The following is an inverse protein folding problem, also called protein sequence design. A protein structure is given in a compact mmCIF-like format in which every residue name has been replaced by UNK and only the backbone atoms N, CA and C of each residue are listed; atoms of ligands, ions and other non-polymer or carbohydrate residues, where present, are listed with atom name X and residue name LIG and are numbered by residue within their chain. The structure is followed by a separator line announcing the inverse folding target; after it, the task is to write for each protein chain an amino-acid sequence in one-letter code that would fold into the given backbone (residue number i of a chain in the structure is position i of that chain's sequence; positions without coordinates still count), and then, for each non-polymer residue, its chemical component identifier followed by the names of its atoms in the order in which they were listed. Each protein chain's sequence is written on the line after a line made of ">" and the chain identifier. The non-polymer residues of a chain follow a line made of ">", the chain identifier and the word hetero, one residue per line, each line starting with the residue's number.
data_IF_533296650510
#
_entry.id   IF_533296650510
#
_cell.length_a   1.000
_cell.length_b   1.000
_cell.length_c   1.000
_cell.angle_alpha   90.00
_cell.angle_beta   90.00
_cell.angle_gamma   90.00
#
_symmetry.space_group_name_H-M   'P 1'
#
loop_
_entity.id
_entity.type
_entity.pdbx_description
1 polymer ?
#
# COMPACT_ATOMS: atom_id res chain seq x y z
N UNK A 1 -9.44 12.56 6.26
CA UNK A 1 -8.11 12.21 6.68
C UNK A 1 -7.84 10.35 6.40
N UNK A 2 -6.88 10.48 6.32
CA UNK A 2 -6.65 9.07 6.31
C UNK A 2 -6.26 8.50 7.23
N UNK A 3 -6.90 7.27 8.27
CA UNK A 3 -6.88 6.58 8.98
C UNK A 3 -6.13 5.11 8.69
N UNK A 4 -5.26 4.55 8.91
CA UNK A 4 -4.80 3.46 8.58
C UNK A 4 -4.50 2.73 9.97
N UNK A 5 -4.96 1.74 9.95
CA UNK A 5 -4.73 0.30 11.14
C UNK A 5 -3.39 -0.48 10.32
N UNK A 6 -2.21 -0.61 10.79
CA UNK A 6 -1.63 -1.62 10.66
C UNK A 6 -1.31 -2.69 11.62
N UNK A 7 -1.05 -4.15 10.77
CA UNK A 7 -0.97 -4.88 11.49
C UNK A 7 0.19 -6.00 11.37
N UNK A 8 1.03 -6.65 11.79
CA UNK A 8 2.28 -7.12 11.28
C UNK A 8 1.93 -9.07 12.14
N UNK A 9 2.15 -9.39 10.89
CA UNK A 9 2.20 -10.74 11.32
C UNK A 9 3.46 -12.03 11.31
N UNK A 10 4.60 -10.78 10.84
CA UNK A 10 5.94 -11.26 10.49
C UNK A 10 6.66 -10.57 10.93
N UNK A 11 8.06 -11.14 11.73
CA UNK A 11 8.33 -10.80 13.12
C UNK A 11 9.65 -9.86 12.38
N UNK A 12 10.25 -10.52 10.83
CA UNK A 12 11.12 -9.50 10.04
C UNK A 12 10.97 -8.10 10.21
N UNK A 13 9.85 -7.81 9.82
CA UNK A 13 8.76 -6.21 9.63
C UNK A 13 9.69 -5.59 10.57
N UNK A 14 9.68 -5.88 11.75
CA UNK A 14 10.04 -5.51 13.03
C UNK A 14 11.80 -4.31 12.52
N UNK A 15 12.61 -5.64 11.91
CA UNK A 15 14.12 -5.29 11.91
C UNK A 15 14.43 -4.19 11.11
N UNK A 16 13.13 -3.80 9.94
CA UNK A 16 13.34 -2.62 9.21
C UNK A 16 12.61 -1.41 9.18
N UNK A 17 11.55 -1.65 10.16
CA UNK A 17 10.46 -0.51 10.42
C UNK A 17 10.62 -0.61 12.13
N UNK A 18 10.50 -0.21 12.98
CA UNK A 18 10.87 0.01 14.23
C UNK A 18 9.32 0.33 14.53
N UNK A 19 9.06 1.40 13.82
CA UNK A 19 7.71 2.21 14.52
C UNK A 19 7.06 1.87 13.02
N UNK A 20 6.55 0.87 12.71
CA UNK A 20 5.40 0.85 11.79
C UNK A 20 4.44 1.33 11.41
N UNK A 21 3.52 1.69 12.51
CA UNK A 21 2.22 2.40 12.13
C UNK A 21 2.70 3.75 12.29
N UNK A 22 3.60 4.42 12.75
CA UNK A 22 4.12 6.14 12.59
C UNK A 22 4.46 5.98 10.95
N UNK A 23 5.25 5.16 10.72
CA UNK A 23 5.70 5.15 9.37
C UNK A 23 5.08 5.16 8.25
N UNK A 24 3.59 4.92 8.40
CA UNK A 24 2.36 4.70 7.27
C UNK A 24 2.04 5.45 7.46
N UNK A 25 1.56 6.23 8.63
CA UNK A 25 0.95 7.30 9.03
C UNK A 25 1.75 8.49 8.58
N UNK A 26 2.93 8.67 8.55
CA UNK A 26 3.80 9.48 8.02
C UNK A 26 3.39 9.58 6.41
N UNK A 27 4.00 8.42 5.53
CA UNK A 27 3.30 8.79 4.55
C UNK A 27 2.37 8.96 3.91
N UNK A 28 1.10 8.47 4.27
CA UNK A 28 -0.18 8.90 4.54
C UNK A 28 -0.35 10.62 4.52
N UNK A 29 -0.45 11.22 5.45
CA UNK A 29 -0.07 12.74 5.36
C UNK A 29 0.96 13.36 4.43
N UNK A 30 1.67 12.74 3.80
CA UNK A 30 2.57 13.44 2.87
C UNK A 30 2.30 12.86 1.28
N UNK A 31 0.99 12.28 1.58
CA UNK A 31 -0.03 12.57 -0.12
C UNK A 31 -0.31 14.14 -0.15
N UNK A 32 -0.33 13.68 -1.63
CA UNK A 32 -0.81 15.31 -1.96
C UNK A 32 -2.16 15.71 -1.15
N UNK A 33 -2.69 16.53 -1.25
CA UNK A 33 -4.10 17.05 -0.79
C UNK A 33 -5.39 16.17 -1.21
N UNK A 34 -5.40 16.35 -2.47
CA UNK A 34 -6.42 15.58 -3.63
C UNK A 34 -6.45 13.97 -2.80
N UNK A 35 -5.66 12.97 -1.90
CA UNK A 35 -5.30 11.68 -1.73
C UNK A 35 -5.34 11.94 -0.08
N UNK A 36 -5.31 12.49 0.52
CA UNK A 36 -5.51 13.17 1.47
C UNK A 36 -7.03 13.28 2.48
N UNK A 37 -7.77 13.55 1.54
CA UNK A 37 -9.37 13.38 1.76
C UNK A 37 -10.01 14.08 3.00
N UNK A 38 -9.51 15.72 3.25
CA UNK A 38 -8.83 16.28 4.27
C UNK A 38 -10.71 16.52 4.93
N UNK A 39 -11.64 16.49 3.93
CA UNK A 39 -13.26 16.51 4.45
C UNK A 39 -13.88 15.15 4.76
N UNK A 40 -13.19 14.19 4.79
CA UNK A 40 -13.89 12.66 4.65
C UNK A 40 -13.00 11.85 5.38
N UNK A 41 -13.46 10.76 6.09
CA UNK A 41 -12.71 9.95 7.12
C UNK A 41 -12.68 8.52 6.46
N UNK A 42 -11.63 8.50 5.53
CA UNK A 42 -11.16 7.38 4.91
C UNK A 42 -10.22 5.97 6.12
N UNK A 43 -10.76 4.99 5.94
CA UNK A 43 -10.07 4.06 6.98
C UNK A 43 -9.56 2.90 5.64
N UNK A 44 -8.37 2.15 6.07
CA UNK A 44 -7.84 1.07 5.66
C UNK A 44 -7.32 0.58 6.36
N UNK A 45 -6.76 -1.09 6.22
CA UNK A 45 -6.26 -1.60 6.76
C UNK A 45 -4.90 -2.16 6.18
N UNK A 46 -3.70 -2.34 6.96
CA UNK A 46 -2.45 -2.83 5.99
C UNK A 46 -2.14 -3.80 7.08
N UNK A 47 -1.88 -4.71 6.14
CA UNK A 47 -1.39 -6.17 6.73
C UNK A 47 -0.01 -6.50 6.56
N UNK A 48 1.37 -6.49 7.15
CA UNK A 48 2.34 -6.56 6.88
C UNK A 48 3.31 -8.14 6.64
N UNK A 49 3.12 -9.04 5.95
CA UNK A 49 2.98 -10.24 6.27
C UNK A 49 4.42 -11.01 5.17
N UNK A 50 4.00 -12.05 5.03
CA UNK A 50 4.93 -12.68 4.25
C UNK A 50 4.62 -13.61 3.12
N UNK A 51 5.59 -14.70 2.66
CA UNK A 51 5.49 -15.30 1.11
C UNK A 51 4.57 -16.11 1.36
N UNK A 52 4.32 -17.46 2.39
CA UNK A 52 4.01 -18.03 2.96
C UNK A 52 2.04 -17.32 3.09
N UNK A 53 1.61 -16.49 3.58
CA UNK A 53 0.50 -16.10 3.92
C UNK A 53 -0.10 -15.65 2.54
N UNK A 54 1.12 -14.52 1.94
CA UNK A 54 0.34 -13.54 0.78
C UNK A 54 0.01 -15.06 -0.44
N UNK A 55 0.82 -16.05 -0.34
CA UNK A 55 0.37 -17.07 -1.52
C UNK A 55 -0.58 -17.76 -1.53
N UNK A 56 -1.47 -17.59 0.42
CA UNK A 56 -2.21 -18.72 0.66
C UNK A 56 -3.20 -17.99 0.23
N UNK A 57 -3.72 -16.36 0.45
CA UNK A 57 -4.78 -15.58 0.30
C UNK A 57 -5.04 -15.09 -1.45
N UNK A 58 -3.79 -15.10 -1.86
CA UNK A 58 -3.71 -15.07 -3.48
C UNK A 58 -4.46 -16.34 -4.27
N UNK A 59 -4.18 -17.61 -3.74
CA UNK A 59 -5.10 -18.54 -3.96
C UNK A 59 -6.46 -19.04 -3.48
N UNK A 60 -6.84 -18.23 -2.38
CA UNK A 60 -7.92 -18.36 -1.74
C UNK A 60 -8.83 -17.05 -2.55
N UNK A 61 -8.60 -16.04 -2.84
CA UNK A 61 -9.46 -14.88 -3.46
C UNK A 61 -9.05 -14.50 -5.19
N UNK A 62 -8.15 -15.34 -5.40
CA UNK A 62 -7.63 -14.75 -6.68
C UNK A 62 -7.46 -16.26 -7.91
N UNK A 63 -7.51 -17.06 -6.98
CA UNK A 63 -6.95 -18.83 -7.63
C UNK A 63 -6.06 -18.73 -8.94
N UNK A 64 -4.94 -17.80 -7.67
CA UNK A 64 -3.41 -17.84 -8.01
C UNK A 64 -2.55 -18.98 -7.29
N UNK A 65 -2.39 -19.71 -7.36
CA UNK A 65 -1.14 -20.49 -6.23
C UNK A 65 0.25 -19.77 -6.57
N UNK A 66 0.49 -18.72 -5.98
CA UNK A 66 1.84 -18.00 -5.86
C UNK A 66 2.00 -16.86 -5.40
N UNK A 67 2.69 -16.83 -4.63
CA UNK A 67 3.18 -15.50 -3.55
C UNK A 67 3.31 -14.17 -4.46
N UNK A 68 3.13 -12.94 -3.82
CA UNK A 68 3.32 -12.03 -4.65
C UNK A 68 3.77 -10.49 -3.83
N UNK A 69 3.92 -9.59 -4.53
CA UNK A 69 4.41 -8.51 -3.59
C UNK A 69 3.40 -7.53 -2.33
N UNK A 70 2.46 -7.64 -3.42
CA UNK A 70 1.12 -6.88 -2.69
C UNK A 70 -0.45 -8.22 -3.02
N UNK A 71 -1.26 -7.00 -2.36
CA UNK A 71 -2.44 -7.84 -3.03
C UNK A 71 -3.77 -6.65 -2.13
N UNK A 72 -4.30 -6.17 -2.84
CA UNK A 72 -5.03 -5.33 -2.60
C UNK A 72 -6.93 -5.45 -2.98
N UNK A 73 -7.39 -5.56 -1.77
CA UNK A 73 -9.04 -5.93 -1.68
C UNK A 73 -9.80 -4.77 -1.50
N UNK A 74 -9.78 -3.76 -2.43
CA UNK A 74 -11.14 -2.74 -2.18
C UNK A 74 -12.65 -2.95 -1.81
N UNK A 75 -13.06 -3.11 -0.92
CA UNK A 75 -14.69 -2.73 -0.42
C UNK A 75 -15.21 -1.64 -0.52
N UNK A 76 -14.96 -0.56 -0.99
CA UNK A 76 -15.74 0.31 -1.37
C UNK A 76 -16.14 0.84 -3.34
N UNK A 77 -17.00 1.08 -3.71
CA UNK A 77 -16.47 1.03 -5.33
C UNK A 77 -16.24 3.03 -5.57
N UNK A 78 -15.49 3.12 -6.19
CA UNK A 78 -14.50 4.31 -7.03
C UNK A 78 -15.80 5.27 -6.31
N UNK A 79 -16.68 5.63 -6.69
CA UNK A 79 -18.03 6.76 -7.19
C UNK A 79 -18.64 6.94 -5.54
N UNK A 80 -18.36 5.19 -4.65
CA UNK A 80 -19.21 5.91 -2.99
C UNK A 80 -18.25 6.09 -1.73
N UNK A 81 -17.03 6.68 -2.50
CA UNK A 81 -16.18 7.15 -0.78
C UNK A 81 -17.04 8.47 -0.09
N UNK A 82 -17.92 8.40 0.77
CA UNK A 82 -18.75 8.96 1.49
C UNK A 82 -17.79 9.75 2.92
N UNK A 83 -17.82 10.90 3.34
CA UNK A 83 -17.64 11.37 5.18
C UNK A 83 -17.31 10.27 5.81
N UNK A 84 -17.68 9.15 6.07
CA UNK A 84 -17.21 7.85 6.74
C UNK A 84 -16.77 6.75 5.74
N UNK A 85 -15.30 6.26 5.55
CA UNK A 85 -15.68 5.15 4.70
C UNK A 85 -14.32 4.16 4.70
N UNK A 86 -14.80 2.73 4.61
CA UNK A 86 -13.62 2.00 4.78
C UNK A 86 -13.16 1.56 3.53
N UNK A 87 -12.34 1.37 2.97
CA UNK A 87 -11.90 1.64 1.53
C UNK A 87 -11.54 0.43 1.03
N UNK A 88 -10.93 -0.62 2.56
CA UNK A 88 -10.62 -1.46 2.08
C UNK A 88 -9.23 -2.30 2.71
N UNK A 89 -8.56 -3.43 2.15
CA UNK A 89 -7.38 -4.18 2.54
C UNK A 89 -6.17 -4.15 1.83
N UNK A 90 -4.98 -3.98 2.35
CA UNK A 90 -4.01 -4.14 1.51
C UNK A 90 -2.67 -5.37 2.55
N UNK A 91 -2.28 -5.95 1.61
CA UNK A 91 -1.12 -6.91 2.04
C UNK A 91 -0.01 -6.72 1.43
N UNK A 92 1.37 -6.75 2.33
CA UNK A 92 2.62 -6.19 1.68
C UNK A 92 3.57 -7.98 1.91
N UNK A 93 4.30 -8.74 1.25
CA UNK A 93 5.17 -9.41 1.56
C UNK A 93 6.51 -9.15 1.74
N UNK A 94 6.59 -9.20 3.00
CA UNK A 94 8.23 -8.80 3.63
C UNK A 94 9.16 -9.57 1.97
N UNK A 95 9.31 -10.34 1.97
CA UNK A 95 10.22 -11.13 1.18
C UNK A 95 10.18 -10.54 -0.29
N UNK A 96 9.42 -9.84 -0.91
CA UNK A 96 9.55 -9.18 -1.64
C UNK A 96 10.00 -7.63 -1.52
N UNK A 97 10.16 -6.90 -0.36
CA UNK A 97 10.54 -6.11 -0.47
C UNK A 97 11.96 -6.19 0.42
N UNK A 98 12.41 -7.56 0.86
CA UNK A 98 13.45 -7.53 0.98
C UNK A 98 14.52 -8.46 0.36
N UNK A 99 14.27 -8.13 -0.83
CA UNK A 99 15.14 -8.06 -2.54
C UNK A 99 15.82 -6.99 -2.86
N UNK A 100 17.23 -6.80 -3.33
CA UNK A 100 18.29 -8.24 -3.06
C UNK A 100 18.41 -7.59 -1.32
N UNK A 101 18.74 -8.51 -0.86
CA UNK A 101 18.51 -9.07 0.67
C UNK A 101 20.27 -7.69 0.94
N UNK A 102 21.00 -7.27 0.50
CA UNK A 102 21.83 -7.07 0.68
C UNK A 102 21.32 -5.55 0.25
N UNK A 103 20.43 -4.53 -0.06
CA UNK A 103 20.14 -3.40 -0.38
C UNK A 103 20.27 -2.81 0.97
N UNK A 104 19.96 -1.82 0.93
CA UNK A 104 20.22 -0.94 2.18
C UNK A 104 18.50 -0.26 2.93
N UNK A 105 18.71 0.44 4.26
CA UNK A 105 17.81 0.83 4.71
C UNK A 105 16.39 1.64 3.70
N UNK A 106 17.33 2.83 3.13
CA UNK A 106 16.57 3.49 2.45
C UNK A 106 16.08 2.97 0.98
N UNK A 107 16.83 1.93 0.69
CA UNK A 107 16.54 1.46 -0.74
C UNK A 107 14.56 0.01 -0.14
N UNK A 108 15.01 -0.16 0.61
CA UNK A 108 13.99 -0.81 1.34
C UNK A 108 12.18 -0.64 1.72
N UNK A 109 13.05 0.80 2.41
CA UNK A 109 11.86 1.92 2.99
C UNK A 109 11.15 2.53 1.63
N UNK A 110 12.32 3.03 0.31
CA UNK A 110 11.58 3.23 -0.83
C UNK A 110 10.70 2.40 -1.73
N UNK A 111 11.30 1.09 -1.81
CA UNK A 111 10.31 0.31 -2.32
C UNK A 111 8.92 -0.25 -1.75
N UNK A 112 8.85 -0.30 -0.21
CA UNK A 112 7.63 -0.15 0.45
C UNK A 112 6.87 0.65 0.32
N UNK A 113 7.59 1.99 0.31
CA UNK A 113 6.74 3.26 -0.29
C UNK A 113 5.70 3.18 -1.28
N UNK A 114 6.70 2.87 -2.37
CA UNK A 114 6.22 2.53 -3.55
C UNK A 114 5.07 1.35 -3.85
N UNK A 115 5.61 0.36 -3.28
CA UNK A 115 4.56 -0.94 -2.94
C UNK A 115 3.12 -0.57 -2.97
N UNK A 116 2.96 0.33 -1.42
CA UNK A 116 2.50 0.60 -0.37
C UNK A 116 0.98 1.69 -1.56
N UNK A 117 1.89 2.48 -2.19
CA UNK A 117 0.76 4.05 -3.08
C UNK A 117 0.21 2.87 -4.00
N UNK A 118 1.43 1.79 -4.70
CA UNK A 118 0.30 1.12 -5.73
C UNK A 118 -1.34 0.26 -5.30
N UNK A 119 -0.78 -0.13 -3.97
CA UNK A 119 -2.13 -0.93 -3.51
C UNK A 119 -3.15 0.20 -3.17
N UNK A 120 -2.76 1.28 -2.72
CA UNK A 120 -3.11 2.46 -1.93
C UNK A 120 -4.51 3.17 -3.15
N UNK A 121 -3.91 2.59 -4.36
CA UNK A 121 -4.51 3.27 -5.64
C UNK A 121 -5.33 2.28 -6.06
N UNK A 122 -5.20 1.04 -5.95
CA UNK A 122 -6.33 -0.14 -6.27
C UNK A 122 -7.51 0.28 -5.27
N UNK A 123 -7.13 0.52 -4.09
CA UNK A 123 -8.63 0.84 -3.05
C UNK A 123 -9.26 2.09 -3.52
N UNK A 124 -8.67 2.70 -4.26
CA UNK A 124 -9.60 3.77 -4.82
C UNK A 124 -9.90 3.61 -6.05
N UNK A 125 -9.89 2.66 -6.61
CA UNK A 125 -10.72 1.87 -7.85
C UNK A 125 -9.36 2.08 -9.15
N UNK A 126 -8.21 2.50 -9.33
CA UNK A 126 -7.71 2.65 -10.24
C UNK A 126 -6.88 1.06 -10.51
N UNK A 127 -6.61 0.96 -11.78
CA UNK A 127 -6.65 -0.57 -12.39
C UNK A 127 -5.86 -0.30 -13.84
N UNK A 128 -4.99 -1.32 -14.37
CA UNK A 128 -4.04 -1.24 -15.38
C UNK A 128 -4.14 -2.45 -16.25
N UNK A 129 -5.57 -2.75 -16.27
CA UNK A 129 -5.64 -3.69 -17.28
C UNK A 129 -5.51 -3.22 -18.90
N UNK A 130 -6.10 -1.87 -18.96
CA UNK A 130 -5.82 -1.09 -20.08
C UNK A 130 -4.89 -0.47 -20.10
N UNK A 131 -3.99 -0.32 -21.69
CA UNK A 131 -2.96 0.81 -21.70
C UNK A 131 -3.57 2.27 -21.23
N UNK A 132 -4.13 2.46 -21.55
CA UNK A 132 -5.12 4.22 -21.53
C UNK A 132 -5.18 4.10 -19.16
N UNK A 133 -5.77 3.21 -18.50
CA UNK A 133 -5.80 3.06 -17.24
C UNK A 133 -4.43 2.82 -16.73
N UNK A 134 -3.67 1.74 -17.92
CA UNK A 134 -2.14 1.71 -17.02
C UNK A 134 -1.58 2.91 -17.07
N UNK A 135 -1.50 3.99 -17.71
CA UNK A 135 -0.30 4.82 -18.17
C UNK A 135 -1.10 6.03 -16.98
N UNK A 136 -2.06 6.43 -16.60
CA UNK A 136 -3.10 6.60 -15.73
C UNK A 136 -2.40 6.42 -14.11
N UNK A 137 -2.52 5.40 -14.15
CA UNK A 137 -2.50 4.63 -12.76
C UNK A 137 -0.29 4.96 -12.75
N UNK A 138 0.02 4.71 -13.39
CA UNK A 138 1.84 4.98 -13.39
C UNK A 138 1.76 6.58 -13.08
N UNK A 139 1.13 7.66 -13.88
CA UNK A 139 1.40 8.72 -13.62
C UNK A 139 1.05 9.33 -12.29
N UNK A 140 -0.60 8.96 -12.00
CA UNK A 140 -0.84 8.94 -10.07
C UNK A 140 -0.14 8.40 -9.24
N UNK A 141 0.82 6.97 -9.44
CA UNK A 141 2.08 6.89 -8.49
C UNK A 141 3.04 7.90 -8.29
N UNK A 142 3.35 8.23 -9.20
CA UNK A 142 4.69 9.15 -9.48
C UNK A 142 4.26 10.40 -9.13
N UNK A 143 3.20 10.70 -9.25
CA UNK A 143 2.78 12.52 -8.27
C UNK A 143 2.69 11.96 -6.51
N UNK A 144 2.74 10.54 -6.34
CA UNK A 144 2.46 10.75 -5.28
C UNK A 144 3.26 10.00 -4.69
N UNK A 145 4.69 9.36 -5.14
CA UNK A 145 5.91 8.87 -4.96
C UNK A 145 6.74 10.35 -4.34
N UNK A 146 6.54 11.22 -5.66
CA UNK A 146 7.24 12.08 -5.32
C UNK A 146 6.75 13.43 -4.17
N UNK A 147 5.17 12.92 -3.78
CA UNK A 147 5.24 14.33 -2.79
C UNK A 147 5.68 13.67 -1.53
N UNK A 148 5.76 12.45 -1.13
CA UNK A 148 6.09 11.33 -0.08
C UNK A 148 7.82 11.36 -0.37
N UNK A 149 8.15 11.26 -1.09
CA UNK A 149 9.61 10.69 -0.96
C UNK A 149 10.45 12.31 -0.92
N UNK A 150 10.13 13.15 -1.34
CA UNK A 150 10.91 14.43 -1.37
C UNK A 150 10.66 15.16 0.44
N UNK A 151 10.06 14.29 1.51
CA UNK A 151 9.59 14.88 2.40
C UNK A 151 10.00 14.10 4.06
N UNK A 152 9.94 13.11 3.26
CA UNK A 152 10.01 11.66 4.70
C UNK A 152 11.57 11.20 4.53
N UNK A 153 11.47 11.00 6.14
CA UNK A 153 12.85 11.11 6.56
C UNK A 153 13.17 9.94 6.99
#
# INVERSE_FOLDING_TARGET
>A
MINIEVFSEEKAWSKKLKKKELFFKEICNLFPRKYRFPNKKITLTLLLSNNRCIKKLNKNFRNKNKSTDILSFPLAKKTLISKKTYIGDIIISYNFMNKPRSQNIKNFKEKVIKTFIHGFLHLLGFDHIKDKDFKRMLSEEAKIYKSVISKIN
#
